data_IF_160027110265
#
_entry.id   IF_160027110265
#
_cell.length_a   1.000
_cell.length_b   1.000
_cell.length_c   1.000
_cell.angle_alpha   90.00
_cell.angle_beta   90.00
_cell.angle_gamma   90.00
#
_symmetry.space_group_name_H-M   'P 1'
#
loop_
_entity.id
_entity.type
_entity.pdbx_description
1 polymer ?
#
# COMPACT_ATOMS: atom_id res chain seq x y z
N UNK A 1 -20.60 44.86 4.27
CA UNK A 1 -20.33 44.67 2.90
C UNK A 1 -19.20 43.93 2.45
N UNK A 2 -18.40 43.48 2.97
CA UNK A 2 -16.93 42.37 2.71
C UNK A 2 -17.81 40.80 2.83
N UNK A 3 -18.68 40.54 3.74
CA UNK A 3 -19.21 39.57 4.07
C UNK A 3 -20.68 38.98 2.78
N UNK A 4 -21.29 39.89 2.22
CA UNK A 4 -22.03 39.49 1.27
C UNK A 4 -21.23 38.95 -0.20
N UNK A 5 -19.90 39.65 -0.57
CA UNK A 5 -19.24 39.24 -1.33
C UNK A 5 -18.36 38.38 -1.13
N UNK A 6 -18.18 37.63 0.21
CA UNK A 6 -17.49 36.56 0.30
C UNK A 6 -18.46 35.42 0.07
N UNK A 7 -20.24 35.65 0.77
CA UNK A 7 -20.69 34.95 0.50
C UNK A 7 -20.86 34.15 -1.08
N UNK A 8 -21.19 35.53 -2.02
CA UNK A 8 -21.08 35.55 -3.11
C UNK A 8 -20.27 34.86 -4.38
N UNK A 9 -19.28 34.76 -3.20
CA UNK A 9 -18.27 34.09 -4.09
C UNK A 9 -18.12 32.47 -3.84
N UNK A 10 -18.11 32.08 -2.49
CA UNK A 10 -18.39 31.06 -1.92
C UNK A 10 -19.71 30.33 -2.46
N UNK A 11 -20.37 30.95 -2.89
CA UNK A 11 -21.59 30.70 -3.98
C UNK A 11 -21.31 29.89 -5.40
N UNK A 12 -20.64 31.26 -6.06
CA UNK A 12 -20.13 31.35 -7.37
C UNK A 12 -18.87 29.89 -7.25
N UNK A 13 -18.18 29.65 -6.07
CA UNK A 13 -17.29 28.32 -6.48
C UNK A 13 -18.04 27.01 -6.11
N UNK A 14 -19.55 27.13 -5.51
CA UNK A 14 -20.24 25.77 -5.05
C UNK A 14 -20.70 25.34 -6.45
N UNK A 15 -21.43 26.42 -6.96
CA UNK A 15 -21.98 26.19 -8.50
C UNK A 15 -21.25 26.15 -9.71
N UNK A 16 -19.46 26.26 -9.71
CA UNK A 16 -18.92 25.70 -10.64
C UNK A 16 -18.65 24.71 -10.53
N UNK A 17 -18.35 23.96 -9.03
CA UNK A 17 -17.91 22.86 -8.34
C UNK A 17 -18.81 21.74 -8.93
N UNK A 18 -20.57 22.04 -8.54
CA UNK A 18 -21.22 21.10 -8.59
C UNK A 18 -21.57 21.13 -10.15
N UNK A 19 -21.31 22.28 -11.14
CA UNK A 19 -21.24 21.57 -12.78
C UNK A 19 -20.37 21.11 -13.51
N UNK A 20 -19.02 21.24 -12.97
CA UNK A 20 -18.16 20.08 -12.93
C UNK A 20 -18.39 18.69 -12.54
N UNK A 21 -19.23 18.71 -11.38
CA UNK A 21 -19.56 17.13 -10.37
C UNK A 21 -20.32 16.23 -11.51
N UNK A 22 -21.38 17.41 -11.92
CA UNK A 22 -22.47 16.77 -12.80
C UNK A 22 -21.99 16.10 -14.50
N UNK A 23 -21.34 16.93 -14.52
CA UNK A 23 -20.11 16.25 -16.20
C UNK A 23 -19.42 15.31 -15.85
N UNK A 24 -18.61 15.32 -14.67
CA UNK A 24 -18.17 14.22 -14.22
C UNK A 24 -18.86 12.99 -14.27
N UNK A 25 -20.32 13.18 -13.48
CA UNK A 25 -21.24 12.30 -13.46
C UNK A 25 -22.20 11.29 -14.87
N UNK A 26 -21.37 11.75 -15.93
CA UNK A 26 -22.55 11.71 -16.64
C UNK A 26 -21.55 11.93 -18.13
N UNK A 27 -20.19 10.91 -18.50
CA UNK A 27 -18.92 10.60 -19.23
C UNK A 27 -19.84 9.73 -20.35
N UNK A 28 -19.58 10.71 -21.60
CA UNK A 28 -20.32 9.18 -22.78
C UNK A 28 -19.27 8.18 -22.89
N UNK A 29 -19.85 7.10 -23.09
CA UNK A 29 -19.14 5.61 -23.37
C UNK A 29 -18.04 5.75 -24.29
N UNK A 30 -16.94 5.45 -24.55
CA UNK A 30 -16.25 4.96 -25.65
C UNK A 30 -16.56 4.20 -26.09
N UNK A 31 -16.82 3.89 -27.64
CA UNK A 31 -17.02 2.41 -28.69
C UNK A 31 -16.11 1.42 -28.67
N UNK A 32 -16.91 0.22 -27.78
CA UNK A 32 -16.01 -0.95 -27.56
C UNK A 32 -14.90 -1.14 -29.15
N UNK A 33 -13.80 -1.74 -28.71
CA UNK A 33 -12.70 -2.09 -29.91
C UNK A 33 -13.20 -3.95 -30.11
N UNK A 34 -12.09 -4.39 -30.78
CA UNK A 34 -12.32 -5.83 -30.96
C UNK A 34 -10.77 -6.11 -30.49
N UNK A 35 -10.54 -6.93 -29.47
CA UNK A 35 -9.61 -7.04 -28.59
C UNK A 35 -8.54 -7.43 -29.83
N UNK A 36 -7.38 -6.23 -29.72
CA UNK A 36 -5.82 -6.55 -30.49
C UNK A 36 -5.19 -7.72 -29.96
N UNK A 37 -4.96 -8.65 -31.55
CA UNK A 37 -4.10 -9.57 -31.54
C UNK A 37 -2.52 -9.41 -30.44
N UNK A 38 -2.60 -10.07 -29.80
CA UNK A 38 -1.51 -10.61 -28.91
C UNK A 38 0.15 -10.16 -29.71
N UNK A 39 0.04 -10.83 -31.01
CA UNK A 39 1.33 -10.53 -32.06
C UNK A 39 1.46 -8.48 -32.59
N UNK A 40 0.49 -8.34 -32.44
CA UNK A 40 0.45 -6.91 -33.09
C UNK A 40 1.17 -5.57 -31.72
N UNK A 41 1.40 -6.16 -30.77
CA UNK A 41 2.31 -5.37 -29.82
C UNK A 41 3.97 -5.59 -30.32
N UNK A 42 4.48 -4.31 -30.23
CA UNK A 42 5.80 -4.90 -30.17
C UNK A 42 6.49 -5.16 -28.61
N UNK A 43 7.50 -6.32 -29.00
CA UNK A 43 7.84 -6.87 -27.87
C UNK A 43 8.74 -5.83 -27.16
N UNK A 44 9.59 -5.12 -27.23
CA UNK A 44 10.17 -3.81 -26.66
C UNK A 44 8.92 -3.31 -25.31
N UNK A 45 8.13 -2.57 -26.17
CA UNK A 45 6.95 -2.23 -25.59
C UNK A 45 6.05 -2.75 -24.62
N UNK A 46 5.77 -4.16 -24.99
CA UNK A 46 5.55 -5.52 -23.84
C UNK A 46 6.70 -5.62 -22.54
N UNK A 47 8.21 -5.53 -22.82
CA UNK A 47 8.63 -5.49 -21.64
C UNK A 47 8.61 -3.99 -21.09
N UNK A 48 8.81 -3.12 -21.90
CA UNK A 48 8.78 -1.72 -20.29
C UNK A 48 7.03 -1.84 -19.92
N UNK A 49 6.08 -2.13 -20.63
CA UNK A 49 4.88 -2.18 -19.98
C UNK A 49 5.07 -3.09 -18.48
N UNK A 50 5.55 -4.40 -18.98
CA UNK A 50 6.13 -5.12 -17.62
C UNK A 50 6.30 -4.89 -16.24
N UNK A 51 7.64 -3.26 -16.26
CA UNK A 51 7.90 -2.71 -15.59
C UNK A 51 6.97 -1.62 -15.04
N UNK A 52 6.19 -0.95 -15.99
CA UNK A 52 5.19 -0.12 -15.48
C UNK A 52 3.94 -1.32 -14.62
N UNK A 53 3.84 -2.15 -15.18
CA UNK A 53 2.51 -3.00 -14.35
C UNK A 53 3.59 -3.21 -12.99
N UNK A 54 4.38 -3.47 -12.56
CA UNK A 54 5.17 -3.94 -11.39
C UNK A 54 5.38 -2.64 -10.65
N UNK A 55 5.61 -1.56 -11.42
CA UNK A 55 5.91 -0.28 -10.69
C UNK A 55 4.12 0.41 -9.71
N UNK A 56 3.62 -0.33 -10.99
CA UNK A 56 1.65 0.17 -10.61
C UNK A 56 1.59 -0.66 -9.62
N UNK A 57 1.99 -1.90 -9.01
CA UNK A 57 1.28 -2.99 -8.24
C UNK A 57 0.17 -3.65 -8.78
N UNK A 58 0.23 -3.69 -9.84
CA UNK A 58 -1.18 -3.60 -10.30
C UNK A 58 -1.91 -5.36 -9.90
N UNK A 59 -1.00 -6.28 -10.09
CA UNK A 59 -1.10 -7.73 -10.00
C UNK A 59 -1.73 -7.91 -8.67
N UNK A 60 -1.21 -7.06 -7.58
CA UNK A 60 -1.70 -6.79 -6.05
C UNK A 60 -3.03 -6.66 -5.97
N UNK A 61 -3.75 -5.68 -6.45
CA UNK A 61 -4.90 -5.53 -6.59
C UNK A 61 -5.77 -6.39 -7.39
N UNK A 62 -5.32 -6.69 -8.13
CA UNK A 62 -6.01 -7.41 -9.85
C UNK A 62 -6.09 -8.77 -9.42
N UNK A 63 -6.07 -9.60 -8.72
CA UNK A 63 -5.40 -10.81 -8.19
C UNK A 63 -6.20 -11.24 -6.70
N UNK A 64 -7.09 -12.13 -6.89
CA UNK A 64 -7.59 -13.08 -5.81
C UNK A 64 -6.73 -13.71 -5.11
N UNK A 65 -7.20 -14.34 -3.94
CA UNK A 65 -6.66 -15.17 -3.11
C UNK A 65 -6.79 -16.34 -4.00
N UNK A 66 -5.46 -17.11 -4.35
CA UNK A 66 -5.50 -18.41 -5.30
C UNK A 66 -5.99 -17.93 -6.70
N UNK A 67 -6.40 -16.94 -7.17
CA UNK A 67 -6.81 -16.23 -8.39
C UNK A 67 -5.63 -16.44 -9.81
N UNK A 68 -6.38 -16.48 -10.83
CA UNK A 68 -5.13 -15.93 -11.83
C UNK A 68 -4.62 -14.58 -11.72
N UNK A 69 -3.54 -13.79 -12.14
CA UNK A 69 -2.99 -12.87 -12.42
C UNK A 69 -3.83 -12.23 -13.01
N UNK A 70 -4.57 -11.04 -12.52
CA UNK A 70 -5.33 -9.84 -13.24
C UNK A 70 -6.10 -10.13 -13.41
N UNK A 71 -6.89 -11.32 -12.94
CA UNK A 71 -8.09 -11.59 -13.43
C UNK A 71 -9.26 -11.15 -12.30
N UNK A 72 -8.82 -10.25 -11.36
CA UNK A 72 -10.06 -9.33 -9.98
C UNK A 72 -10.04 -10.22 -9.42
N UNK A 73 -10.87 -9.70 -8.75
CA UNK A 73 -11.95 -10.32 -7.42
C UNK A 73 -11.47 -10.66 -5.65
N UNK A 74 -10.60 -9.67 -5.84
CA UNK A 74 -9.61 -9.57 -4.30
C UNK A 74 -10.77 -8.81 -3.91
N UNK A 75 -11.12 -8.91 -2.55
CA UNK A 75 -11.95 -7.84 -1.56
C UNK A 75 -11.10 -6.97 -0.94
N UNK A 76 -11.33 -5.70 -0.88
CA UNK A 76 -10.75 -4.67 -0.62
C UNK A 76 -11.89 -3.80 0.46
N UNK A 77 -11.74 -4.34 1.76
CA UNK A 77 -12.22 -4.35 2.78
C UNK A 77 -12.57 -2.67 3.33
N UNK A 78 -13.03 -1.86 3.11
CA UNK A 78 -13.02 -0.81 3.93
C UNK A 78 -14.22 -0.30 5.11
N UNK A 79 -13.75 1.10 5.58
CA UNK A 79 -15.03 1.47 6.60
C UNK A 79 -16.43 1.94 5.86
N UNK A 80 -16.48 1.78 4.37
CA UNK A 80 -17.62 2.02 3.71
C UNK A 80 -18.57 0.54 3.43
N UNK A 81 -17.58 -0.44 3.32
CA UNK A 81 -17.82 -1.72 2.94
C UNK A 81 -17.09 -2.30 2.03
N UNK A 82 -17.17 -3.10 1.16
CA UNK A 82 -16.32 -4.33 0.32
C UNK A 82 -16.15 -3.71 -1.19
N UNK A 83 -14.94 -3.42 -1.63
CA UNK A 83 -14.67 -3.42 -2.97
C UNK A 83 -14.10 -4.47 -3.63
N UNK A 84 -14.87 -4.68 -4.76
CA UNK A 84 -13.84 -5.91 -5.02
C UNK A 84 -13.17 -5.45 -6.62
N UNK A 85 -11.76 -5.06 -6.99
CA UNK A 85 -11.16 -5.81 -7.99
C UNK A 85 -11.94 -6.29 -9.00
N UNK A 86 -11.32 -5.03 -10.16
CA UNK A 86 -11.79 -6.01 -11.03
C UNK A 86 -10.94 -6.85 -12.40
N UNK A 87 -11.29 -7.21 -13.11
CA UNK A 87 -10.75 -8.34 -14.54
C UNK A 87 -9.84 -7.14 -15.17
N UNK A 88 -8.38 -7.42 -14.83
CA UNK A 88 -8.02 -6.65 -16.41
C UNK A 88 -7.23 -7.17 -17.03
N UNK A 89 -7.42 -8.43 -17.03
CA UNK A 89 -7.31 -9.42 -18.48
C UNK A 89 -7.73 -8.66 -19.60
N UNK A 90 -6.99 -9.19 -20.96
CA UNK A 90 -7.54 -9.13 -22.25
C UNK A 90 -8.77 -9.71 -22.18
N UNK A 91 -9.76 -10.72 -21.62
CA UNK A 91 -10.85 -11.33 -21.76
C UNK A 91 -12.23 -9.63 -22.49
N UNK A 92 -12.94 -10.73 -23.44
CA UNK A 92 -13.30 -9.59 -23.89
C UNK A 92 -14.92 -9.27 -23.74
N UNK A 93 -15.28 -9.96 -22.98
CA UNK A 93 -16.56 -10.02 -21.84
C UNK A 93 -16.29 -9.52 -20.67
N UNK A 94 -15.07 -10.22 -19.76
CA UNK A 94 -15.54 -9.92 -18.25
C UNK A 94 -13.88 -8.97 -17.82
N UNK A 95 -12.97 -8.94 -18.81
CA UNK A 95 -11.67 -8.27 -18.66
C UNK A 95 -11.50 -6.76 -19.70
N UNK A 96 -10.84 -6.06 -20.04
CA UNK A 96 -10.30 -5.36 -20.64
C UNK A 96 -10.48 -5.45 -22.01
N UNK A 97 -10.60 -6.59 -22.67
CA UNK A 97 -10.09 -6.41 -24.10
C UNK A 97 -10.92 -5.86 -25.16
N UNK A 98 -12.22 -5.30 -24.73
CA UNK A 98 -12.91 -4.58 -25.77
C UNK A 98 -12.41 -2.71 -25.79
N UNK A 99 -11.42 -2.85 -24.42
CA UNK A 99 -11.01 -1.35 -23.82
C UNK A 99 -10.26 -1.19 -25.32
N UNK A 100 -10.37 0.57 -25.84
CA UNK A 100 -8.98 1.31 -26.36
C UNK A 100 -8.37 1.63 -25.68
N UNK A 101 -7.13 2.06 -26.05
CA UNK A 101 -5.65 2.42 -25.47
C UNK A 101 -6.67 3.73 -24.50
N UNK A 102 -7.45 4.73 -25.38
CA UNK A 102 -7.79 5.80 -24.90
C UNK A 102 -9.19 5.85 -23.33
N UNK A 103 -9.75 4.31 -23.96
CA UNK A 103 -10.52 3.57 -22.56
C UNK A 103 -10.21 3.88 -21.51
N UNK A 104 -8.61 3.14 -21.41
CA UNK A 104 -7.53 2.32 -20.60
C UNK A 104 -6.85 3.96 -19.88
N UNK A 105 -6.26 4.72 -21.04
CA UNK A 105 -5.65 5.74 -20.22
C UNK A 105 -6.80 6.53 -19.42
N UNK A 106 -8.11 6.82 -20.00
CA UNK A 106 -9.42 7.75 -19.49
C UNK A 106 -9.18 6.79 -18.03
N UNK A 107 -9.43 5.44 -17.77
CA UNK A 107 -9.64 5.51 -16.69
C UNK A 107 -8.40 5.56 -15.82
N UNK A 108 -7.00 5.40 -15.60
CA UNK A 108 -5.83 5.77 -15.33
C UNK A 108 -5.59 7.44 -15.06
N UNK A 109 -6.10 8.11 -15.75
CA UNK A 109 -6.24 9.84 -15.44
C UNK A 109 -7.19 10.78 -14.97
N UNK A 110 -8.24 9.66 -15.04
CA UNK A 110 -9.49 10.67 -14.62
C UNK A 110 -10.59 9.43 -13.78
N UNK A 111 -9.91 8.61 -13.39
CA UNK A 111 -10.83 7.63 -12.81
C UNK A 111 -12.05 7.14 -13.37
N UNK A 112 -12.06 7.25 -14.76
CA UNK A 112 -13.76 7.09 -15.33
C UNK A 112 -13.63 5.53 -16.39
N UNK A 113 -14.57 4.86 -16.15
CA UNK A 113 -14.51 3.44 -16.89
C UNK A 113 -14.51 3.41 -18.38
N UNK A 114 -14.55 2.95 -18.93
CA UNK A 114 -15.19 2.77 -20.82
C UNK A 114 -16.78 3.05 -21.15
N UNK A 115 -17.42 2.92 -20.34
CA UNK A 115 -18.80 2.88 -20.62
C UNK A 115 -19.40 4.39 -19.81
N UNK A 116 -18.12 4.97 -19.22
CA UNK A 116 -18.25 6.54 -18.66
C UNK A 116 -19.27 6.69 -17.06
N UNK A 117 -18.83 5.35 -16.43
CA UNK A 117 -19.37 5.49 -15.18
C UNK A 117 -18.00 5.57 -14.40
N UNK A 118 -18.06 6.85 -13.10
CA UNK A 118 -16.72 7.09 -12.31
C UNK A 118 -16.30 5.80 -11.57
N UNK A 119 -14.83 5.31 -11.18
CA UNK A 119 -14.32 4.65 -10.59
C UNK A 119 -14.22 4.69 -9.48
N UNK A 120 -14.61 3.57 -8.24
CA UNK A 120 -14.16 4.09 -7.21
C UNK A 120 -12.29 4.63 -6.54
N UNK A 121 -12.23 5.49 -5.61
CA UNK A 121 -10.89 6.06 -5.35
C UNK A 121 -10.39 4.73 -4.54
N UNK A 122 -10.39 3.70 -4.55
CA UNK A 122 -10.01 2.40 -4.03
C UNK A 122 -9.14 2.20 -5.40
N UNK A 123 -9.27 2.93 -6.54
CA UNK A 123 -8.38 2.54 -7.65
C UNK A 123 -7.54 3.86 -7.87
N UNK A 124 -6.13 3.80 -7.92
CA UNK A 124 -5.25 4.73 -7.35
C UNK A 124 -5.22 6.21 -8.38
N UNK A 125 -6.07 6.55 -9.35
CA UNK A 125 -6.12 7.26 -10.19
C UNK A 125 -5.65 8.78 -9.81
N UNK A 126 -5.69 9.12 -8.67
CA UNK A 126 -5.61 10.59 -8.45
C UNK A 126 -3.65 10.62 -8.17
N UNK A 127 -3.08 9.35 -8.37
CA UNK A 127 -1.87 9.15 -8.54
C UNK A 127 -1.03 8.85 -10.03
N UNK A 128 -1.73 7.93 -10.64
CA UNK A 128 -2.09 7.61 -12.25
C UNK A 128 -2.35 8.48 -13.16
N UNK A 129 -2.75 9.68 -12.65
CA UNK A 129 -2.96 11.01 -13.55
C UNK A 129 -1.87 11.16 -13.47
N UNK A 130 -0.39 10.87 -13.01
CA UNK A 130 0.81 11.48 -13.36
C UNK A 130 1.76 11.01 -14.41
N UNK A 131 1.12 9.77 -14.71
CA UNK A 131 1.90 8.74 -15.55
C UNK A 131 2.33 10.01 -16.89
N UNK A 132 3.36 9.29 -17.94
CA UNK A 132 3.45 9.80 -19.19
C UNK A 132 2.21 8.97 -20.15
N UNK A 133 2.33 9.11 -21.21
CA UNK A 133 1.40 8.59 -21.78
C UNK A 133 1.86 7.13 -22.66
N UNK A 134 3.44 7.58 -22.46
CA UNK A 134 4.62 6.28 -23.08
C UNK A 134 4.21 4.98 -21.85
N UNK A 135 4.49 5.61 -20.81
CA UNK A 135 3.79 4.47 -19.31
C UNK A 135 2.46 3.55 -19.65
N UNK A 136 1.61 4.59 -20.05
CA UNK A 136 0.15 4.16 -20.04
C UNK A 136 0.16 3.17 -21.22
N UNK A 137 0.71 3.44 -22.43
CA UNK A 137 0.95 2.87 -23.69
C UNK A 137 1.45 1.61 -23.66
N UNK A 138 2.54 1.82 -22.47
CA UNK A 138 3.48 0.09 -22.31
C UNK A 138 2.44 -0.55 -21.52
N UNK A 139 1.92 0.20 -20.22
CA UNK A 139 0.88 -0.86 -19.75
C UNK A 139 -0.02 -1.78 -20.48
N UNK A 140 -1.23 -1.37 -21.17
CA UNK A 140 -1.84 -1.52 -22.05
C UNK A 140 -1.15 -2.77 -22.59
N UNK A 141 -0.25 -2.43 -23.41
CA UNK A 141 0.17 -3.38 -24.50
C UNK A 141 0.62 -5.05 -23.51
N UNK A 142 1.43 -4.67 -22.60
CA UNK A 142 1.42 -5.69 -21.49
C UNK A 142 0.45 -6.21 -21.06
N UNK A 143 -1.11 -5.13 -20.31
CA UNK A 143 -1.72 -6.55 -20.25
C UNK A 143 -2.69 -6.72 -21.13
N UNK A 144 -2.64 -6.36 -22.69
CA UNK A 144 -3.22 -6.83 -23.45
C UNK A 144 -2.66 -7.99 -24.29
N UNK A 145 -1.67 -8.87 -23.81
CA UNK A 145 -0.80 -9.56 -24.09
C UNK A 145 -0.61 -11.04 -23.14
N UNK A 146 -1.36 -10.34 -21.80
CA UNK A 146 -1.60 -11.51 -20.63
C UNK A 146 -2.74 -12.51 -21.23
N UNK A 147 -2.85 -13.65 -20.41
CA UNK A 147 -3.75 -14.74 -21.36
C UNK A 147 -5.19 -14.17 -20.58
N UNK A 148 -6.30 -14.10 -21.31
CA UNK A 148 -7.28 -13.55 -21.43
C UNK A 148 -8.30 -14.71 -20.08
N UNK A 149 -8.64 -14.05 -19.18
CA UNK A 149 -9.20 -15.04 -17.96
C UNK A 149 -10.79 -14.78 -17.86
N UNK A 150 -11.86 -15.54 -18.37
CA UNK A 150 -12.84 -15.02 -18.44
C UNK A 150 -13.69 -15.10 -17.15
N UNK A 151 -13.67 -14.19 -16.07
CA UNK A 151 -14.10 -14.28 -14.87
C UNK A 151 -14.74 -12.90 -14.43
N UNK A 152 -16.24 -13.35 -13.74
CA UNK A 152 -16.85 -12.33 -13.39
C UNK A 152 -16.47 -12.15 -11.62
N UNK A 153 -15.94 -10.81 -11.85
CA UNK A 153 -16.02 -10.72 -10.50
C UNK A 153 -16.88 -9.85 -9.27
N UNK A 154 -17.29 -10.32 -8.16
CA UNK A 154 -18.04 -10.00 -7.24
C UNK A 154 -18.69 -8.48 -7.56
N UNK A 155 -20.04 -7.76 -7.22
CA UNK A 155 -20.12 -6.69 -7.23
C UNK A 155 -19.88 -5.99 -5.95
N UNK A 156 -19.58 -4.81 -5.97
CA UNK A 156 -19.38 -4.38 -4.82
C UNK A 156 -20.24 -3.83 -3.85
N UNK A 157 -19.74 -4.18 -2.80
CA UNK A 157 -21.15 -4.39 -1.45
C UNK A 157 -20.52 -2.86 -0.50
N UNK A 158 -21.52 -1.41 -0.63
CA UNK A 158 -20.98 -0.70 0.00
C UNK A 158 -22.51 0.30 0.51
N UNK A 159 -22.10 0.84 1.75
CA UNK A 159 -22.97 1.13 2.17
C UNK A 159 -24.04 2.53 1.41
N UNK A 160 -25.23 2.64 2.00
CA UNK A 160 -25.60 3.59 1.48
C UNK A 160 -25.53 4.87 1.71
N UNK A 161 -25.29 6.58 1.13
CA UNK A 161 -25.69 6.32 -0.50
C UNK A 161 -24.13 6.00 -1.03
N UNK A 162 -23.03 5.67 -0.66
CA UNK A 162 -22.33 5.15 -1.31
C UNK A 162 -21.53 4.44 -2.34
N UNK A 163 -22.92 3.00 -2.26
CA UNK A 163 -23.26 2.22 -3.53
C UNK A 163 -23.78 3.35 -4.90
N UNK A 164 -23.76 4.16 -4.52
CA UNK A 164 -24.50 4.97 -5.46
C UNK A 164 -23.20 6.10 -6.20
N UNK A 165 -22.73 5.16 -7.47
CA UNK A 165 -21.73 5.30 -8.12
C UNK A 165 -21.50 6.76 -8.57
N UNK A 166 -22.71 7.15 -9.10
CA UNK A 166 -22.45 8.85 -9.81
C UNK A 166 -22.01 9.37 -8.41
N UNK A 167 -22.13 9.58 -7.01
CA UNK A 167 -21.45 10.77 -6.10
C UNK A 167 -19.78 10.47 -6.46
N UNK A 168 -19.23 10.06 -6.45
CA UNK A 168 -17.91 9.97 -6.43
C UNK A 168 -17.17 10.94 -7.29
N UNK A 169 -18.29 11.63 -8.61
CA UNK A 169 -17.69 12.58 -9.04
C UNK A 169 -17.81 13.99 -8.61
N UNK A 170 -18.53 14.18 -7.27
CA UNK A 170 -17.98 14.94 -6.22
C UNK A 170 -16.77 14.82 -5.46
N UNK A 171 -16.32 13.71 -5.20
CA UNK A 171 -15.20 13.12 -4.76
C UNK A 171 -13.72 13.76 -5.60
N UNK A 172 -13.94 13.60 -7.15
CA UNK A 172 -12.89 13.67 -8.06
C UNK A 172 -12.92 15.60 -7.95
N UNK A 173 -13.74 15.90 -7.89
CA UNK A 173 -13.69 17.31 -7.66
C UNK A 173 -12.70 17.94 -6.74
N UNK A 174 -13.04 17.25 -5.05
CA UNK A 174 -12.25 17.75 -4.47
C UNK A 174 -11.08 17.35 -4.21
N UNK A 175 -10.39 16.09 -4.87
CA UNK A 175 -9.07 15.10 -5.06
C UNK A 175 -8.36 14.59 -5.85
N UNK A 176 -9.05 14.76 -7.25
CA UNK A 176 -8.36 14.52 -8.49
C UNK A 176 -7.98 16.10 -8.60
N UNK A 177 -6.53 16.01 -9.33
CA UNK A 177 -5.50 17.24 -9.86
C UNK A 177 -5.26 15.95 -11.16
N UNK A 178 -5.72 16.72 -12.22
CA UNK A 178 -5.46 15.67 -13.53
C UNK A 178 -3.70 16.39 -13.91
N UNK A 179 -2.64 15.99 -14.50
CA UNK A 179 -1.94 16.25 -15.81
C UNK A 179 -0.57 15.56 -15.15
N UNK A 180 -0.04 15.30 -16.10
CA UNK A 180 1.75 14.37 -16.03
C UNK A 180 2.64 15.27 -15.02
N UNK A 181 2.99 14.76 -14.60
CA UNK A 181 4.49 14.84 -13.68
C UNK A 181 5.07 15.87 -14.34
N UNK A 182 5.95 16.88 -14.39
CA UNK A 182 7.13 18.10 -14.18
C UNK A 182 7.52 17.69 -13.44
N UNK A 183 8.89 17.90 -14.29
CA UNK A 183 10.62 17.62 -13.17
C UNK A 183 10.84 19.00 -12.77
N UNK A 184 10.96 19.16 -11.57
CA UNK A 184 11.45 20.46 -10.93
C UNK A 184 12.61 20.51 -11.53
N UNK A 185 13.84 21.79 -12.19
CA UNK A 185 15.00 21.63 -12.74
C UNK A 185 15.97 22.31 -11.54
N UNK A 186 15.54 22.34 -10.35
CA UNK A 186 16.51 23.02 -9.28
C UNK A 186 17.06 21.74 -8.63
N UNK A 187 16.04 20.11 -8.93
CA UNK A 187 16.44 18.77 -8.40
C UNK A 187 17.36 17.94 -9.92
N UNK A 188 17.99 17.12 -9.00
CA UNK A 188 18.39 16.21 -9.85
C UNK A 188 17.66 15.17 -10.61
N UNK A 189 17.81 14.28 -11.52
CA UNK A 189 17.16 13.67 -12.45
C UNK A 189 17.00 12.29 -11.61
N UNK A 190 17.24 12.21 -11.08
CA UNK A 190 17.34 10.70 -9.67
C UNK A 190 16.14 11.11 -9.02
N UNK A 191 16.04 12.29 -8.20
CA UNK A 191 15.25 12.83 -7.35
C UNK A 191 14.20 13.29 -8.22
N UNK A 192 13.86 13.55 -9.15
CA UNK A 192 12.46 13.69 -10.11
C UNK A 192 12.02 12.61 -10.98
N UNK A 193 12.79 11.54 -11.09
CA UNK A 193 12.71 10.07 -10.99
C UNK A 193 12.11 9.59 -10.26
N UNK A 194 12.50 9.68 -9.13
CA UNK A 194 12.29 9.14 -7.44
C UNK A 194 10.58 9.61 -7.11
N UNK A 195 9.92 10.60 -7.36
CA UNK A 195 9.24 11.71 -7.16
C UNK A 195 8.33 10.91 -8.03
N UNK A 196 8.35 11.27 -8.80
CA UNK A 196 7.37 10.76 -10.29
C UNK A 196 6.97 9.19 -9.80
N UNK A 197 7.60 8.44 -9.11
CA UNK A 197 7.37 6.70 -9.04
C UNK A 197 6.52 6.94 -7.67
N UNK A 198 7.01 7.60 -6.41
CA UNK A 198 6.55 7.53 -5.56
C UNK A 198 5.02 8.53 -5.80
N UNK A 199 4.89 9.74 -5.77
CA UNK A 199 3.98 10.23 -6.15
C UNK A 199 2.74 9.75 -7.25
N UNK A 200 3.36 8.84 -7.70
CA UNK A 200 2.24 8.64 -9.70
C UNK A 200 2.67 7.06 -9.22
N UNK A 201 3.22 5.98 -10.02
CA UNK A 201 3.07 4.83 -10.38
C UNK A 201 3.46 4.03 -8.99
N UNK A 202 4.09 4.21 -7.96
CA UNK A 202 3.83 3.36 -6.91
C UNK A 202 2.89 3.67 -6.24
N UNK A 203 2.44 4.86 -6.28
CA UNK A 203 1.30 5.67 -4.78
C UNK A 203 1.40 5.29 -4.02
N UNK A 204 2.46 5.82 -2.99
CA UNK A 204 3.07 5.42 -1.61
C UNK A 204 2.08 6.02 -0.74
N UNK A 205 1.56 7.55 -1.26
CA UNK A 205 0.93 8.31 -0.11
C UNK A 205 -0.36 7.63 -0.41
N UNK A 206 -0.96 6.74 -0.89
CA UNK A 206 -2.05 5.71 -1.17
C UNK A 206 -2.11 5.09 0.49
N UNK A 207 -1.67 4.85 0.86
CA UNK A 207 -1.33 3.72 2.11
C UNK A 207 -0.04 4.47 3.33
N UNK A 208 0.58 5.44 2.61
CA UNK A 208 1.53 5.86 3.69
C UNK A 208 0.90 7.55 4.03
N UNK A 209 -0.40 7.46 4.56
CA UNK A 209 -0.72 8.91 4.26
C UNK A 209 -2.16 9.14 4.99
N UNK A 210 -2.71 9.69 5.81
CA UNK A 210 -3.90 9.44 6.64
C UNK A 210 -4.98 10.10 5.58
N UNK A 211 -5.84 8.77 5.63
CA UNK A 211 -7.69 9.12 4.97
C UNK A 211 -8.15 10.11 5.86
N UNK A 212 -8.80 10.75 5.32
CA UNK A 212 -10.07 11.79 6.03
C UNK A 212 -11.74 10.52 6.23
N UNK A 213 -12.54 11.22 6.56
CA UNK A 213 -14.00 10.67 7.18
C UNK A 213 -14.54 10.28 5.35
N UNK A 214 -14.17 11.09 4.18
CA UNK A 214 -14.66 10.33 3.48
C UNK A 214 -13.58 9.09 2.22
N UNK A 215 -12.83 9.33 2.72
CA UNK A 215 -11.99 8.23 2.27
C UNK A 215 -10.67 8.72 1.36
N UNK A 216 -10.62 10.39 1.57
CA UNK A 216 -9.59 11.38 0.67
C UNK A 216 -8.04 11.40 0.92
N UNK A 217 -7.13 10.95 1.13
CA UNK A 217 -5.74 11.65 1.23
C UNK A 217 -5.87 13.02 2.32
N UNK A 218 -5.32 13.42 3.74
CA UNK A 218 -5.61 14.20 4.26
C UNK A 218 -4.74 15.33 3.87
N UNK A 219 -5.08 16.57 3.33
CA UNK A 219 -4.20 17.77 3.01
C UNK A 219 -3.45 18.00 3.93
N UNK A 220 -1.97 18.22 3.37
CA UNK A 220 -0.87 18.73 4.39
C UNK A 220 -0.18 17.92 5.18
N UNK A 221 -0.52 16.57 5.32
CA UNK A 221 -0.85 15.24 5.74
C UNK A 221 0.41 14.27 5.19
N UNK A 222 0.38 14.35 3.58
CA UNK A 222 1.11 13.57 3.27
C UNK A 222 2.09 12.84 3.76
N UNK A 223 2.60 11.60 3.91
CA UNK A 223 3.33 10.88 3.67
C UNK A 223 4.00 10.56 5.50
N UNK A 224 2.45 10.85 6.13
CA UNK A 224 2.60 11.16 7.60
C UNK A 224 1.67 9.32 8.67
N UNK A 225 1.95 8.11 7.86
CA UNK A 225 1.67 7.22 7.91
C UNK A 225 0.23 6.78 7.38
N UNK A 226 -0.14 5.84 7.82
CA UNK A 226 -1.80 5.56 7.33
C UNK A 226 -2.26 4.28 8.11
N UNK A 227 -3.65 3.30 8.38
CA UNK A 227 -3.66 2.14 8.09
C UNK A 227 -4.48 1.94 6.78
N UNK A 228 -3.75 0.28 6.30
CA UNK A 228 -4.33 -0.27 5.00
C UNK A 228 -4.45 -1.71 5.42
N UNK A 229 -5.06 -2.42 5.66
CA UNK A 229 -5.87 -3.69 6.00
C UNK A 229 -5.48 -4.17 6.79
N UNK A 230 -5.88 -3.37 7.96
CA UNK A 230 -5.68 -3.64 9.26
C UNK A 230 -3.91 -3.40 9.84
N UNK A 231 -3.25 -3.11 9.17
CA UNK A 231 -1.74 -2.66 9.40
C UNK A 231 -1.45 -1.05 9.40
N UNK A 232 -0.71 -0.88 10.19
CA UNK A 232 -0.13 0.37 10.31
C UNK A 232 1.08 0.73 8.88
N UNK A 233 0.60 1.89 8.28
CA UNK A 233 1.72 1.58 7.09
C UNK A 233 2.63 3.11 7.78
N UNK A 234 3.76 2.87 8.27
CA UNK A 234 4.66 3.62 9.00
C UNK A 234 5.12 4.93 8.13
N UNK A 235 5.18 5.84 8.67
CA UNK A 235 5.68 7.38 8.09
C UNK A 235 6.21 7.47 7.35
N UNK A 236 6.06 7.57 6.19
CA UNK A 236 7.46 7.77 4.91
C UNK A 236 8.35 9.04 5.17
N UNK A 237 7.87 9.87 5.70
CA UNK A 237 8.68 11.07 6.44
C UNK A 237 9.28 11.28 7.50
N UNK A 238 9.16 10.38 8.19
CA UNK A 238 10.04 10.37 9.48
C UNK A 238 10.52 9.05 10.03
N UNK A 239 11.53 8.15 8.65
CA UNK A 239 12.48 7.64 9.09
C UNK A 239 14.21 7.95 9.13
N UNK A 240 13.74 9.27 9.34
CA UNK A 240 15.54 9.86 10.11
C UNK A 240 15.10 9.72 12.10
N UNK A 241 13.79 9.24 11.98
CA UNK A 241 13.64 9.19 13.33
C UNK A 241 13.12 8.22 14.05
N UNK A 242 13.51 6.98 13.51
CA UNK A 242 13.66 5.50 13.93
C UNK A 242 14.48 5.50 14.78
N UNK A 243 14.58 3.82 15.61
CA UNK A 243 15.62 4.07 16.74
C UNK A 243 17.13 3.74 16.01
N UNK A 244 17.14 3.57 14.78
CA UNK A 244 18.62 3.66 14.50
C UNK A 244 18.04 4.34 13.10
N UNK A 245 18.14 6.06 12.36
CA UNK A 245 18.01 6.43 11.01
C UNK A 245 18.23 5.42 9.89
N UNK A 246 17.35 5.85 9.00
CA UNK A 246 17.26 4.49 7.76
C UNK A 246 18.61 5.47 6.89
N UNK A 247 19.69 4.54 6.31
CA UNK A 247 20.19 5.02 5.05
C UNK A 247 19.59 4.54 4.00
N UNK A 248 19.54 5.52 3.16
CA UNK A 248 19.90 5.01 1.67
C UNK A 248 19.66 3.20 1.52
N UNK A 249 20.90 2.79 1.44
CA UNK A 249 21.31 1.56 1.22
C UNK A 249 20.07 0.44 1.75
N UNK A 250 20.07 0.88 3.47
CA UNK A 250 18.82 -0.02 3.96
C UNK A 250 17.85 -0.02 3.52
N UNK A 251 17.25 1.05 2.83
CA UNK A 251 16.33 1.44 2.39
C UNK A 251 16.11 1.12 0.69
N UNK A 252 17.38 0.94 0.10
CA UNK A 252 17.43 0.46 -1.46
C UNK A 252 17.10 -1.32 -1.57
N UNK A 253 17.89 -2.08 -0.21
CA UNK A 253 17.61 -3.26 0.28
C UNK A 253 16.55 -3.55 0.96
N UNK A 254 15.46 -3.01 1.39
CA UNK A 254 14.65 -3.09 1.82
C UNK A 254 13.39 -3.44 1.03
N UNK A 255 13.19 -2.38 -0.16
CA UNK A 255 12.51 -1.94 -1.47
C UNK A 255 12.63 -3.16 -2.01
N UNK A 256 13.35 -4.05 -2.41
CA UNK A 256 14.59 -4.88 -2.84
C UNK A 256 14.19 -6.52 -2.45
N UNK A 257 13.84 -6.55 -1.24
CA UNK A 257 14.38 -8.00 -0.72
C UNK A 257 13.23 -7.76 0.13
N UNK A 258 12.29 -7.37 0.90
CA UNK A 258 11.58 -7.00 2.14
C UNK A 258 12.66 -6.97 3.15
N UNK A 259 13.38 -6.62 3.49
CA UNK A 259 14.29 -6.49 4.51
C UNK A 259 15.42 -5.57 4.93
N UNK A 260 15.24 -5.14 5.83
CA UNK A 260 16.90 -4.14 6.06
C UNK A 260 16.91 -4.55 7.30
N UNK A 261 18.27 -4.34 7.42
CA UNK A 261 19.18 -4.25 9.05
C UNK A 261 18.81 -3.06 9.63
N UNK A 262 18.54 -3.41 11.38
CA UNK A 262 17.87 -2.56 11.91
C UNK A 262 16.78 -2.07 12.03
N UNK A 263 15.84 -2.80 11.09
CA UNK A 263 14.43 -2.17 11.15
C UNK A 263 13.54 -3.31 10.80
N UNK A 264 14.05 -4.18 10.48
CA UNK A 264 12.64 -5.88 9.89
C UNK A 264 12.60 -5.65 8.55
N UNK A 265 11.70 -6.65 8.79
CA UNK A 265 10.86 -7.14 7.31
C UNK A 265 9.52 -7.04 7.14
N UNK A 266 9.21 -6.39 5.77
CA UNK A 266 8.29 -6.46 5.11
C UNK A 266 6.93 -7.32 5.60
N UNK A 267 5.53 -7.29 5.52
CA UNK A 267 4.79 -8.32 5.90
C UNK A 267 3.31 -7.34 5.08
N UNK A 268 2.15 -8.08 5.32
CA UNK A 268 0.71 -7.86 5.09
C UNK A 268 1.00 -7.37 3.89
N UNK A 269 0.36 -5.90 3.61
CA UNK A 269 0.37 -4.98 2.21
C UNK A 269 1.71 -4.58 1.93
N UNK A 270 2.71 -4.50 2.26
CA UNK A 270 3.69 -4.18 1.88
C UNK A 270 4.76 -5.09 1.37
N UNK A 271 4.68 -6.11 1.97
CA UNK A 271 5.27 -7.54 1.24
C UNK A 271 5.19 -7.19 -0.22
N UNK A 272 3.89 -7.96 -0.80
CA UNK A 272 3.90 -8.00 -2.63
C UNK A 272 4.90 -6.93 -2.79
N UNK A 273 4.07 -5.52 -2.27
CA UNK A 273 4.94 -4.35 -3.08
C UNK A 273 6.48 -4.30 -3.06
N UNK A 274 7.13 -5.02 -2.18
CA UNK A 274 8.40 -5.23 -2.35
C UNK A 274 8.77 -6.51 -3.15
N UNK A 275 8.22 -7.63 -3.29
CA UNK A 275 8.35 -8.32 -4.44
C UNK A 275 7.95 -7.52 -5.68
N UNK A 276 7.52 -6.78 -6.13
CA UNK A 276 7.28 -6.44 -7.25
C UNK A 276 8.30 -5.30 -7.55
N UNK A 277 8.83 -4.37 -6.56
CA UNK A 277 10.07 -3.43 -6.96
C UNK A 277 11.15 -4.42 -6.97
N UNK A 278 11.16 -5.92 -6.51
CA UNK A 278 12.44 -6.58 -6.64
C UNK A 278 12.27 -7.00 -8.68
N UNK A 279 11.43 -6.75 -9.35
CA UNK A 279 11.77 -7.16 -10.46
C UNK A 279 11.83 -6.34 -11.60
N UNK A 280 12.10 -4.74 -10.98
CA UNK A 280 12.40 -3.42 -11.46
C UNK A 280 14.01 -3.01 -11.75
N UNK A 281 13.87 -2.31 -12.32
CA UNK A 281 15.58 -1.81 -12.40
C UNK A 281 15.80 -1.09 -10.99
N UNK A 282 17.36 -1.44 -10.76
CA UNK A 282 17.28 -0.98 -9.21
C UNK A 282 17.64 0.41 -9.47
N UNK A 283 18.05 1.14 -10.17
CA UNK A 283 17.88 2.36 -10.57
C UNK A 283 16.41 3.31 -10.18
N UNK A 284 15.63 2.44 -10.53
CA UNK A 284 14.34 3.15 -9.61
C UNK A 284 13.98 2.64 -8.56
N UNK A 285 14.28 1.73 -7.74
CA UNK A 285 14.49 1.55 -6.76
C UNK A 285 15.21 2.43 -5.83
N UNK A 286 16.33 2.82 -6.05
CA UNK A 286 17.10 3.80 -5.86
C UNK A 286 16.86 5.08 -6.17
N UNK A 287 16.01 5.68 -7.30
CA UNK A 287 15.52 6.94 -6.94
C UNK A 287 14.30 7.08 -6.09
N UNK A 288 13.36 5.89 -5.86
CA UNK A 288 11.98 5.94 -5.32
C UNK A 288 13.17 6.28 -3.74
N UNK A 289 13.99 5.59 -3.21
CA UNK A 289 14.71 5.44 -1.97
C UNK A 289 15.46 7.36 -1.30
N UNK A 290 16.35 8.08 -2.59
CA UNK A 290 16.36 9.19 -3.00
C UNK A 290 15.40 10.11 -2.52
N UNK A 291 14.54 9.99 -3.02
CA UNK A 291 12.82 10.75 -2.94
C UNK A 291 12.68 11.13 -1.65
N UNK A 292 12.33 9.92 -1.24
CA UNK A 292 11.84 9.52 0.42
C UNK A 292 12.40 10.23 1.25
N UNK A 293 14.32 9.94 0.88
CA UNK A 293 14.69 10.36 1.94
C UNK A 293 14.86 11.90 2.05
N UNK A 294 14.62 12.18 0.84
CA UNK A 294 14.54 13.59 0.84
C UNK A 294 13.23 14.54 1.35
N UNK A 295 12.09 14.20 1.77
CA UNK A 295 10.86 13.96 2.36
C UNK A 295 11.13 14.38 3.99
N UNK A 296 11.94 14.11 4.78
CA UNK A 296 12.11 13.73 5.90
C UNK A 296 12.17 15.37 6.79
N UNK A 297 10.99 15.03 7.62
CA UNK A 297 10.68 16.08 9.07
C UNK A 297 11.98 15.88 9.66
N UNK A 298 12.07 17.08 10.30
CA UNK A 298 13.62 17.54 11.45
C UNK A 298 12.95 16.18 12.43
N UNK A 299 14.25 15.19 12.88
CA UNK A 299 14.29 13.96 13.66
C UNK A 299 14.29 14.80 14.77
N UNK A 300 13.29 14.79 15.71
CA UNK A 300 13.66 14.86 17.47
C UNK A 300 14.57 14.22 18.05
N UNK A 301 15.82 14.70 18.57
CA UNK A 301 17.00 14.26 18.90
C UNK A 301 16.45 12.80 20.19
N UNK A 302 16.56 11.82 19.81
CA UNK A 302 16.77 10.91 20.50
C UNK A 302 18.09 10.04 20.53
N UNK A 303 18.61 9.47 22.06
CA UNK A 303 19.52 8.24 22.18
C UNK A 303 19.58 7.38 21.24
N UNK A 304 20.26 6.84 20.26
CA UNK A 304 20.12 5.75 19.41
C UNK A 304 20.59 4.72 20.06
N UNK A 305 20.63 4.09 21.18
CA UNK A 305 20.87 3.10 22.14
C UNK A 305 19.30 2.06 21.34
N UNK A 306 19.99 1.15 20.99
CA UNK A 306 19.13 0.23 20.33
C UNK A 306 18.71 -0.16 22.23
N UNK A 307 17.73 -0.44 23.17
CA UNK A 307 17.09 -0.70 24.05
C UNK A 307 17.48 -1.96 23.94
N UNK A 308 18.69 -2.52 25.28
CA UNK A 308 18.41 -3.89 25.85
C UNK A 308 17.43 -4.35 26.50
N UNK A 309 16.25 -4.90 26.54
CA UNK A 309 15.18 -5.13 27.31
C UNK A 309 16.08 -5.01 28.72
N UNK A 310 15.00 -5.14 29.58
CA UNK A 310 15.57 -5.59 31.19
C UNK A 310 14.66 -7.40 31.33
N UNK A 311 15.01 -7.91 30.61
CA UNK A 311 14.00 -9.12 30.80
C UNK A 311 12.11 -8.70 30.96
N UNK A 312 11.45 -9.86 31.14
CA UNK A 312 10.38 -10.03 32.00
C UNK A 312 9.89 -9.76 33.56
N UNK A 313 9.35 -8.48 33.35
CA UNK A 313 9.42 -8.29 34.90
C UNK A 313 7.82 -7.58 35.46
N UNK A 314 6.93 -7.59 34.60
CA UNK A 314 5.22 -7.74 34.20
C UNK A 314 4.68 -9.22 34.72
N UNK A 315 3.51 -9.44 35.26
CA UNK A 315 3.06 -11.22 35.27
C UNK A 315 2.75 -11.32 33.86
N UNK A 316 2.33 -10.12 33.07
CA UNK A 316 1.81 -10.61 31.61
C UNK A 316 3.17 -11.20 30.82
N UNK A 317 4.67 -9.99 30.67
CA UNK A 317 6.12 -10.47 30.04
C UNK A 317 6.74 -11.87 31.18
N UNK A 318 6.41 -12.39 32.11
CA UNK A 318 6.49 -13.49 32.59
C UNK A 318 5.93 -15.01 31.40
N UNK A 319 4.51 -14.20 31.54
CA UNK A 319 3.73 -15.61 30.94
C UNK A 319 3.82 -15.33 29.06
N UNK A 320 4.24 -14.42 28.66
CA UNK A 320 4.65 -14.32 27.18
C UNK A 320 5.78 -14.85 27.21
N UNK A 321 6.95 -14.84 28.66
CA UNK A 321 8.25 -15.32 28.03
C UNK A 321 8.19 -16.38 27.91
N UNK A 322 7.36 -17.49 28.48
CA UNK A 322 7.17 -18.98 28.47
C UNK A 322 6.51 -19.68 26.96
N UNK A 323 5.54 -18.15 26.63
CA UNK A 323 4.88 -18.88 25.36
C UNK A 323 5.75 -18.44 23.73
N UNK A 324 6.86 -17.43 23.86
CA UNK A 324 7.65 -17.08 23.18
C UNK A 324 9.08 -18.00 23.55
N UNK A 325 9.30 -18.50 24.29
CA UNK A 325 10.41 -19.75 24.55
C UNK A 325 9.70 -21.19 23.71
N UNK A 326 8.44 -21.41 24.09
CA UNK A 326 7.71 -22.04 23.36
C UNK A 326 7.36 -22.41 21.44
N UNK A 327 7.18 -21.15 21.10
CA UNK A 327 6.72 -20.97 19.96
C UNK A 327 8.24 -19.70 18.81
N UNK A 328 8.47 -18.89 19.65
CA UNK A 328 9.48 -17.91 18.67
C UNK A 328 10.93 -18.01 18.89
N UNK A 329 11.27 -18.58 20.25
CA UNK A 329 12.77 -18.94 20.15
C UNK A 329 13.71 -19.64 19.27
N UNK A 330 12.76 -20.51 18.78
CA UNK A 330 13.95 -21.09 18.14
C UNK A 330 14.33 -20.81 16.45
N UNK A 331 13.58 -19.03 16.29
CA UNK A 331 13.60 -18.49 15.17
C UNK A 331 14.35 -17.25 15.69
N UNK A 332 13.47 -16.33 16.68
CA UNK A 332 13.84 -14.87 17.50
C UNK A 332 14.95 -15.01 18.33
N UNK A 333 15.18 -16.18 19.42
CA UNK A 333 16.15 -16.11 19.97
C UNK A 333 17.72 -16.07 20.20
N UNK A 334 18.48 -15.50 21.33
CA UNK A 334 19.62 -14.92 21.14
C UNK A 334 20.68 -16.17 20.14
N UNK A 335 20.34 -17.65 20.26
CA UNK A 335 21.41 -18.34 20.05
C UNK A 335 20.70 -19.20 18.42
N UNK A 336 19.48 -18.25 17.84
CA UNK A 336 18.94 -19.00 16.60
C UNK A 336 19.28 -18.63 15.79
N UNK A 337 19.44 -19.11 14.39
CA UNK A 337 20.56 -19.30 13.54
C UNK A 337 19.90 -18.18 12.68
N UNK A 338 18.73 -18.13 12.88
CA UNK A 338 18.11 -15.99 11.90
C UNK A 338 18.72 -15.04 12.82
N UNK A 339 19.62 -15.09 14.00
CA UNK A 339 20.09 -14.01 14.33
C UNK A 339 21.18 -13.74 13.53
N UNK A 340 22.10 -14.78 12.86
CA UNK A 340 23.78 -14.77 12.32
C UNK A 340 23.58 -15.04 11.00
N UNK A 341 22.45 -15.80 10.28
CA UNK A 341 22.29 -16.02 8.75
C UNK A 341 21.37 -15.12 8.13
N UNK A 342 21.78 -14.13 7.46
CA UNK A 342 21.43 -12.94 5.78
C UNK A 342 20.65 -12.17 6.68
N UNK A 343 21.66 -11.35 7.70
CA UNK A 343 21.30 -10.42 8.14
C UNK A 343 20.06 -9.33 8.94
N UNK A 344 19.37 -10.99 9.34
CA UNK A 344 18.66 -10.82 10.07
C UNK A 344 18.30 -9.93 11.60
N UNK A 345 18.23 -8.91 11.80
CA UNK A 345 18.34 -8.01 12.93
C UNK A 345 17.52 -8.69 13.98
N UNK A 346 18.15 -8.35 15.38
CA UNK A 346 17.57 -8.81 16.73
C UNK A 346 16.14 -8.20 16.54
N UNK A 347 15.36 -8.58 17.09
CA UNK A 347 13.68 -7.97 17.52
C UNK A 347 13.88 -6.51 18.16
N UNK A 348 15.19 -6.51 18.97
CA UNK A 348 15.05 -5.15 19.26
C UNK A 348 15.62 -3.90 18.31
N UNK A 349 15.84 -4.20 17.12
CA UNK A 349 15.56 -3.38 15.82
C UNK A 349 14.35 -3.39 15.14
N UNK A 350 13.69 -4.46 15.38
CA UNK A 350 12.38 -4.35 14.67
C UNK A 350 11.37 -2.71 14.92
N UNK A 351 10.93 -2.03 13.66
CA UNK A 351 10.01 -1.31 13.70
C UNK A 351 8.89 -1.43 14.46
N UNK A 352 7.93 -2.41 14.27
CA UNK A 352 6.95 -3.05 14.85
C UNK A 352 7.16 -2.99 16.33
N UNK A 353 8.36 -3.86 16.95
CA UNK A 353 8.40 -3.73 18.48
C UNK A 353 8.70 -2.32 19.10
N UNK A 354 9.54 -1.36 18.03
CA UNK A 354 9.48 -0.18 18.47
C UNK A 354 8.70 1.07 18.40
N UNK A 355 7.34 0.78 17.33
CA UNK A 355 6.28 1.43 17.40
C UNK A 355 5.72 1.60 18.60
N UNK A 356 4.46 3.13 18.08
CA UNK A 356 3.69 3.26 19.80
C UNK A 356 2.49 2.65 19.81
N UNK A 357 2.38 1.95 18.43
CA UNK A 357 1.05 0.55 18.93
C UNK A 357 1.55 -0.37 18.51
N UNK A 358 1.00 -1.88 19.26
CA UNK A 358 1.24 -3.01 18.94
C UNK A 358 0.62 -3.46 17.91
N UNK A 359 0.09 -2.65 17.09
CA UNK A 359 -0.43 -3.19 15.68
C UNK A 359 0.09 -4.08 14.96
N UNK A 360 1.79 -3.39 14.62
CA UNK A 360 2.09 -4.38 13.55
C UNK A 360 2.44 -5.60 14.29
N UNK A 361 2.89 -5.62 15.41
CA UNK A 361 3.40 -6.63 16.13
C UNK A 361 2.64 -7.54 16.39
N UNK A 362 0.89 -7.48 16.38
CA UNK A 362 -0.21 -8.45 16.56
C UNK A 362 -0.18 -8.95 15.40
N UNK A 363 -0.28 -7.81 14.05
CA UNK A 363 -0.26 -8.42 12.84
C UNK A 363 0.77 -9.72 12.43
N UNK A 364 1.96 -9.10 12.75
CA UNK A 364 2.82 -9.87 12.42
C UNK A 364 2.32 -11.62 13.09
N UNK A 365 2.01 -11.29 14.34
CA UNK A 365 1.99 -13.08 14.85
C UNK A 365 0.81 -13.42 14.62
N UNK A 366 -0.34 -12.67 14.24
CA UNK A 366 -1.21 -13.04 13.68
C UNK A 366 -1.29 -13.69 12.24
N UNK A 367 -0.86 -12.97 11.03
CA UNK A 367 -0.71 -13.30 9.85
C UNK A 367 0.30 -13.85 9.34
N UNK A 368 1.90 -14.04 10.31
CA UNK A 368 2.73 -14.37 9.91
C UNK A 368 3.61 -13.67 8.70
N UNK A 369 4.30 -14.39 7.52
CA UNK A 369 5.57 -14.24 6.50
C UNK A 369 4.82 -15.75 5.92
N UNK A 370 4.27 -15.72 5.23
CA UNK A 370 3.77 -17.10 3.99
C UNK A 370 4.79 -17.64 3.21
N UNK A 371 4.96 -18.64 3.05
CA UNK A 371 5.94 -19.03 1.71
C UNK A 371 5.41 -18.94 0.13
N UNK A 372 6.40 -18.19 -0.51
CA UNK A 372 6.01 -17.84 -1.91
C UNK A 372 7.15 -17.91 -2.52
N UNK A 373 7.29 -19.39 -2.94
CA UNK A 373 8.41 -19.88 -3.85
C UNK A 373 9.90 -20.45 -3.32
N UNK A 374 10.67 -19.91 -4.23
CA UNK A 374 12.46 -20.60 -3.07
C UNK A 374 12.91 -19.77 -2.50
N UNK A 375 12.15 -18.86 -2.00
CA UNK A 375 13.30 -17.31 -1.09
C UNK A 375 13.27 -17.96 0.36
N UNK A 376 13.20 -18.99 0.58
CA UNK A 376 13.16 -19.67 2.08
C UNK A 376 13.12 -18.58 3.43
N UNK A 377 14.06 -17.58 3.00
CA UNK A 377 14.34 -17.17 4.37
C UNK A 377 13.49 -16.38 4.83
N UNK A 378 12.07 -15.41 4.72
CA UNK A 378 11.48 -14.73 4.79
C UNK A 378 10.60 -15.28 5.87
N UNK A 379 10.33 -16.60 6.27
CA UNK A 379 9.01 -16.71 6.72
C UNK A 379 8.91 -17.11 8.05
N UNK A 380 7.57 -16.83 7.97
CA UNK A 380 6.70 -16.96 10.23
C UNK A 380 6.04 -17.32 10.03
N UNK A 381 5.56 -18.55 10.38
CA UNK A 381 4.22 -18.87 10.75
C UNK A 381 2.93 -18.25 11.36
N UNK A 382 2.10 -17.91 10.72
CA UNK A 382 0.60 -17.21 11.57
C UNK A 382 0.64 -18.11 12.18
N UNK A 383 0.17 -17.39 13.77
CA UNK A 383 -0.10 -17.96 14.98
C UNK A 383 -1.77 -17.51 15.55
N UNK A 384 -2.18 -17.18 14.19
CA UNK A 384 -4.08 -16.45 15.01
C UNK A 384 -4.92 -17.51 15.16
N UNK A 385 -4.72 -18.71 14.61
CA UNK A 385 -5.46 -20.07 15.08
C UNK A 385 -5.00 -20.47 16.64
N UNK A 386 -3.75 -20.18 16.45
CA UNK A 386 -2.84 -20.89 17.80
C UNK A 386 -2.65 -20.33 19.68
N UNK A 387 -3.08 -18.95 19.37
CA UNK A 387 -2.99 -18.33 20.55
C UNK A 387 -4.12 -17.41 20.23
N UNK A 388 -5.32 -17.38 21.59
CA UNK A 388 -6.07 -16.45 22.03
C UNK A 388 -5.12 -14.73 22.03
N UNK A 389 -6.43 -14.01 22.08
CA UNK A 389 -6.28 -12.40 22.28
C UNK A 389 -5.14 -12.20 23.70
N UNK A 390 -5.88 -13.01 24.96
CA UNK A 390 -4.86 -12.75 26.04
C UNK A 390 -3.34 -13.52 26.10
N UNK A 391 -2.91 -14.45 25.21
CA UNK A 391 -1.76 -14.94 24.82
C UNK A 391 -0.96 -14.08 24.23
N UNK A 392 -2.18 -13.53 22.97
CA UNK A 392 -1.12 -12.77 21.99
C UNK A 392 -0.04 -11.27 22.88
N UNK A 393 -1.39 -10.75 23.71
CA UNK A 393 -1.10 -9.62 24.42
C UNK A 393 -0.12 -9.98 25.58
N UNK A 394 0.15 -11.18 26.07
CA UNK A 394 1.56 -11.61 26.95
C UNK A 394 2.51 -12.08 26.28
N UNK A 395 2.14 -12.22 24.70
CA UNK A 395 3.68 -11.93 24.24
C UNK A 395 4.04 -10.85 23.70
N UNK A 396 3.28 -9.88 23.26
CA UNK A 396 3.50 -8.41 22.99
C UNK A 396 4.30 -7.66 24.08
N UNK A 397 3.85 -8.02 25.28
CA UNK A 397 4.34 -7.28 26.66
C UNK A 397 5.74 -7.96 26.76
N UNK A 398 6.19 -9.00 26.80
CA UNK A 398 7.39 -10.11 26.59
C UNK A 398 8.15 -9.27 25.34
N UNK A 399 7.44 -9.34 24.62
CA UNK A 399 8.81 -8.47 23.16
C UNK A 399 8.89 -6.94 23.72
N UNK A 400 8.01 -6.73 23.94
CA UNK A 400 8.31 -4.67 24.41
C UNK A 400 9.13 -5.26 25.78
N UNK A 401 9.26 -5.77 26.09
CA UNK A 401 10.23 -5.57 27.86
C UNK A 401 11.52 -6.32 27.56
N UNK A 402 11.64 -7.00 26.54
CA UNK A 402 12.66 -7.77 26.46
C UNK A 402 13.81 -7.65 24.71
N UNK A 403 13.12 -6.79 24.41
CA UNK A 403 13.61 -6.11 22.84
C UNK A 403 12.98 -4.76 22.63
N UNK A 404 12.53 -3.59 23.96
CA UNK A 404 12.68 -2.52 23.65
C UNK A 404 12.70 -1.33 24.62
N UNK A 405 13.06 -0.55 25.23
CA UNK A 405 13.20 0.61 26.14
C UNK A 405 11.91 1.06 26.45
N UNK A 406 10.90 1.32 25.47
CA UNK A 406 10.15 1.89 25.27
C UNK A 406 8.72 1.44 26.21
N UNK A 407 8.23 2.36 26.54
CA UNK A 407 6.73 2.22 27.52
C UNK A 407 6.21 1.16 26.71
N UNK A 408 5.26 0.30 28.11
CA UNK A 408 4.49 -1.02 27.56
C UNK A 408 3.30 -0.21 26.81
N UNK A 409 2.86 -1.39 26.04
CA UNK A 409 1.68 -0.87 24.82
C UNK A 409 0.62 -1.30 26.12
N UNK A 410 -0.63 -0.38 25.93
CA UNK A 410 -2.16 -0.11 26.50
C UNK A 410 -2.81 -0.86 25.89
N UNK A 411 -4.37 -1.82 26.57
CA UNK A 411 -5.45 -1.98 25.30
C UNK A 411 -4.74 -3.22 24.06
N UNK A 412 -3.65 -3.86 24.67
CA UNK A 412 -3.13 -5.04 23.58
C UNK A 412 -3.88 -5.91 22.94
N UNK A 413 -5.14 -6.34 24.12
CA UNK A 413 -5.64 -7.56 24.63
C UNK A 413 -7.17 -6.89 23.22
N UNK A 414 -7.64 -6.10 23.96
CA UNK A 414 -8.78 -5.28 23.37
C UNK A 414 -8.37 -5.10 21.47
N UNK A 415 -6.77 -4.86 21.42
CA UNK A 415 -6.81 -4.58 20.13
C UNK A 415 -6.46 -5.85 19.17
N UNK A 416 -6.03 -6.70 19.96
CA UNK A 416 -5.89 -8.30 19.62
C UNK A 416 -7.28 -9.03 19.16
N UNK A 417 -8.42 -8.91 19.88
CA UNK A 417 -9.74 -9.26 19.73
C UNK A 417 -10.06 -8.34 18.65
N UNK A 418 -10.22 -7.26 18.48
CA UNK A 418 -10.20 -6.33 17.27
C UNK A 418 -10.07 -6.63 15.75
N UNK A 419 -8.73 -6.73 15.86
CA UNK A 419 -7.67 -7.23 14.41
C UNK A 419 -8.19 -8.89 13.85
N UNK A 420 -8.37 -9.78 14.65
CA UNK A 420 -8.79 -11.08 14.33
C UNK A 420 -10.08 -10.95 14.09
N UNK A 421 -10.92 -9.70 14.52
CA UNK A 421 -12.45 -10.06 13.96
C UNK A 421 -12.15 -9.23 12.65
N UNK A 422 -11.39 -8.10 12.36
CA UNK A 422 -11.02 -8.16 11.44
C UNK A 422 -10.36 -8.74 9.82
N UNK A 423 -9.78 -9.60 10.52
CA UNK A 423 -8.73 -10.61 9.71
C UNK A 423 -9.65 -11.64 9.02
N UNK A 424 -10.56 -12.10 10.55
CA UNK A 424 -11.37 -13.62 9.59
C UNK A 424 -12.68 -12.70 8.61
N UNK A 425 -12.57 -11.49 8.62
CA UNK A 425 -13.68 -10.90 8.02
C UNK A 425 -13.12 -10.85 6.40
N UNK A 426 -11.76 -10.57 6.22
CA UNK A 426 -11.26 -10.80 5.10
C UNK A 426 -10.45 -12.11 4.46
#
# INVERSE_FOLDING_TARGET
MKHKRLWFGAAGIAVVGLAVAIGIMFKPSIAPIDPPARASFDPQLVRAGARVVALGDCVVCHTANDGQPFAGGLPLATPFGTIYATNITPDADTGIGRWSRDAFARALRSGIARDGHPLYPAFPYIHFTRMSDDDITAAYAYLMTREPVRTKTPPNDLIFPLNFRPLVAFWNVLFLREGAYRPDPSQSAQWNRGKLLVDGLGHCASCHSPLNAIGGEQAGKAFDGGIVDGWEAPPLNALGSAVKPWTQAQLVTYLRTGRASEHGAAAGPMLPVTRDLATVPQEDVEAIATYILSIQKPAAARPATAGAGHGPTTPAGQRGAVLFQASCAQCHGPAAPMQSIGERPTLAFSTAVAADTPRNAIQMMFNGIGWHGEDTLNYMPSFIDQYDDAQIADLAAYLREAYSDRPAWSGVDTLAAKLRKEDSAR
#
